data_IF_704756436100
#
_entry.id   IF_704756436100
#
_cell.length_a   1.000
_cell.length_b   1.000
_cell.length_c   1.000
_cell.angle_alpha   90.00
_cell.angle_beta   90.00
_cell.angle_gamma   90.00
#
_symmetry.space_group_name_H-M   'P 1'
#
loop_
_entity.id
_entity.type
_entity.pdbx_description
1 polymer ?
#
# COMPACT_ATOMS: atom_id res chain seq x y z
N UNK A 1 6.13 -13.63 -14.89
CA UNK A 1 5.86 -12.70 -14.48
C UNK A 1 4.53 -12.53 -13.96
N UNK A 2 4.10 -12.06 -12.92
CA UNK A 2 2.97 -12.10 -11.78
C UNK A 2 2.05 -11.00 -12.36
N UNK A 3 1.21 -11.36 -12.65
CA UNK A 3 -0.07 -10.19 -13.33
C UNK A 3 -0.79 -9.55 -11.93
N UNK A 4 -1.36 -8.24 -12.43
CA UNK A 4 -2.15 -7.64 -11.40
C UNK A 4 -3.15 -8.33 -10.66
N UNK A 5 -3.03 -8.00 -9.29
CA UNK A 5 -4.44 -8.64 -8.83
C UNK A 5 -5.56 -8.37 -8.95
N UNK A 6 -6.83 -8.85 -9.66
CA UNK A 6 -7.54 -8.19 -10.55
C UNK A 6 -8.54 -7.82 -9.09
N UNK A 7 -9.05 -6.64 -10.04
CA UNK A 7 -10.27 -5.95 -8.45
C UNK A 7 -10.07 -5.33 -7.47
N UNK A 8 -8.48 -5.33 -7.57
CA UNK A 8 -7.89 -4.42 -6.04
C UNK A 8 -7.25 -3.33 -6.65
N UNK A 9 -6.92 -2.05 -6.34
CA UNK A 9 -6.64 -0.86 -6.23
C UNK A 9 -6.25 -0.76 -4.72
N UNK A 10 -4.81 -0.28 -4.84
CA UNK A 10 -4.45 0.10 -3.73
C UNK A 10 -4.30 1.93 -3.49
N UNK A 11 -4.74 2.57 -2.53
CA UNK A 11 -4.15 4.22 -2.23
C UNK A 11 -3.39 4.46 -1.22
N UNK A 12 -2.39 4.69 -1.78
CA UNK A 12 -1.13 4.98 -0.92
C UNK A 12 -1.07 6.78 -0.29
N UNK A 13 -0.78 6.87 0.72
CA UNK A 13 -0.66 8.46 1.20
C UNK A 13 0.86 8.04 1.80
N UNK A 14 1.78 8.61 1.06
CA UNK A 14 2.58 8.49 1.15
C UNK A 14 3.49 9.58 1.81
N UNK A 15 4.73 9.86 2.89
CA UNK A 15 5.00 10.31 3.53
C UNK A 15 6.51 10.78 2.92
N UNK A 16 6.92 11.78 2.27
CA UNK A 16 8.41 11.92 1.89
C UNK A 16 9.16 13.23 3.19
N UNK A 17 9.93 12.59 3.98
CA UNK A 17 10.52 13.46 4.77
C UNK A 17 9.73 13.72 6.04
N UNK A 18 10.11 15.24 5.88
CA UNK A 18 8.79 15.89 7.28
C UNK A 18 7.87 16.34 6.77
N UNK A 19 7.38 16.94 6.08
CA UNK A 19 6.07 17.77 4.93
C UNK A 19 5.97 17.29 3.76
N UNK A 20 6.18 16.28 2.97
CA UNK A 20 5.91 16.28 1.98
C UNK A 20 4.75 14.91 1.65
N UNK A 21 3.40 15.05 1.42
CA UNK A 21 2.49 13.64 1.55
C UNK A 21 2.03 13.65 0.31
N UNK A 22 2.04 12.39 -0.44
CA UNK A 22 1.68 12.36 -1.63
C UNK A 22 0.51 11.05 -1.69
N UNK A 23 -0.39 11.34 -2.33
CA UNK A 23 -1.33 10.22 -2.76
C UNK A 23 -0.76 9.46 -4.02
N UNK A 24 -0.83 7.99 -4.11
CA UNK A 24 -0.83 7.40 -4.81
C UNK A 24 -2.05 6.30 -5.14
N UNK A 25 -2.49 5.99 -6.59
CA UNK A 25 -3.45 5.46 -6.57
C UNK A 25 -2.57 4.19 -7.65
N UNK A 26 -2.50 2.87 -7.09
CA UNK A 26 -1.85 1.73 -7.65
C UNK A 26 -2.52 0.89 -7.80
N UNK A 27 -2.26 -0.77 -8.81
CA UNK A 27 -2.79 -2.05 -8.58
C UNK A 27 -1.21 -2.60 -7.74
N UNK A 28 -2.00 -3.28 -7.78
CA UNK A 28 -0.84 -4.35 -6.68
C UNK A 28 -0.78 -5.81 -7.22
N UNK A 29 0.43 -6.36 -6.95
CA UNK A 29 0.97 -7.57 -7.99
C UNK A 29 1.08 -8.65 -6.57
N UNK A 30 1.39 -8.52 -5.46
CA UNK A 30 1.17 -9.12 -4.62
C UNK A 30 0.79 -8.53 -3.35
N UNK A 31 -0.41 -9.24 -2.52
CA UNK A 31 -0.66 -8.50 -1.46
C UNK A 31 -1.10 -9.85 -0.04
N UNK A 32 -0.13 -10.28 0.92
CA UNK A 32 -0.27 -11.27 2.19
C UNK A 32 -0.35 -10.22 3.26
N UNK A 33 -0.71 -10.92 4.36
CA UNK A 33 -0.51 -11.00 5.16
C UNK A 33 0.46 -9.52 5.99
N UNK A 34 1.23 -9.52 5.82
CA UNK A 34 3.05 -9.01 5.94
C UNK A 34 3.42 -7.87 5.13
N UNK A 35 2.96 -7.48 3.87
CA UNK A 35 3.29 -6.99 3.05
C UNK A 35 2.19 -6.70 1.39
N UNK A 36 3.22 -5.75 0.36
CA UNK A 36 2.52 -6.13 -0.56
C UNK A 36 3.22 -5.46 -1.38
N UNK A 37 3.37 -5.48 -2.95
CA UNK A 37 3.74 -5.06 -4.08
C UNK A 37 3.10 -3.94 -4.79
N UNK A 38 3.61 -2.85 -4.67
CA UNK A 38 3.06 -1.41 -5.70
C UNK A 38 4.01 -1.29 -6.73
N UNK A 39 2.75 -1.13 -7.75
CA UNK A 39 3.90 -0.84 -9.00
C UNK A 39 3.05 0.27 -8.79
N UNK A 40 4.28 1.56 -9.50
CA UNK A 40 3.87 3.20 -9.96
C UNK A 40 5.16 3.56 -10.65
N UNK A 41 4.92 4.79 -11.66
CA UNK A 41 5.87 5.83 -12.20
C UNK A 41 6.25 6.93 -11.53
N UNK A 42 6.02 6.84 -9.70
CA UNK A 42 6.49 7.97 -9.10
C UNK A 42 7.65 7.28 -8.06
N UNK A 43 8.90 8.06 -7.96
CA UNK A 43 9.96 7.98 -7.27
C UNK A 43 9.89 7.88 -5.62
N UNK A 44 9.85 6.99 -5.05
CA UNK A 44 10.10 6.60 -3.50
C UNK A 44 11.47 6.45 -3.12
N UNK A 45 12.00 5.99 -1.54
CA UNK A 45 13.02 5.35 -1.75
C UNK A 45 12.50 4.38 -0.16
N UNK A 46 13.72 3.55 -0.21
CA UNK A 46 13.38 2.54 1.09
C UNK A 46 13.75 3.01 2.04
N UNK A 47 13.29 2.65 2.91
CA UNK A 47 12.63 3.49 4.58
C UNK A 47 11.89 4.54 4.32
N UNK A 48 11.29 4.72 3.02
CA UNK A 48 9.79 5.94 3.39
C UNK A 48 8.60 5.08 3.82
N UNK A 49 7.73 6.12 5.32
CA UNK A 49 7.17 5.24 5.78
C UNK A 49 5.81 5.53 4.90
N UNK A 50 4.58 4.71 4.36
CA UNK A 50 3.59 4.74 3.45
C UNK A 50 1.86 4.48 4.69
N UNK A 51 1.05 5.29 4.61
CA UNK A 51 0.23 4.80 5.07
C UNK A 51 -1.08 4.51 3.61
N UNK A 52 -1.25 3.21 3.76
CA UNK A 52 -2.41 2.13 2.63
C UNK A 52 -3.21 2.31 2.85
N UNK A 53 -4.39 2.79 1.97
CA UNK A 53 -5.66 2.57 1.78
C UNK A 53 -6.12 1.62 1.22
N UNK A 54 -6.15 0.39 1.43
CA UNK A 54 -6.63 -0.72 0.34
C UNK A 54 -7.85 -0.50 -0.18
N UNK A 55 -8.05 -1.11 -1.28
CA UNK A 55 -9.99 -0.93 -1.89
C UNK A 55 -10.32 -1.96 -3.05
N UNK A 56 -10.83 -3.02 -2.40
CA UNK A 56 -11.13 -3.95 -3.36
C UNK A 56 -12.91 -3.51 -3.83
N UNK A 57 -12.45 -2.99 -5.07
CA UNK A 57 -13.59 -3.48 -5.89
C UNK A 57 -14.20 -4.31 -6.21
N UNK A 58 -15.76 -4.49 -5.53
CA UNK A 58 -16.47 -6.12 -5.84
C UNK A 58 -17.99 -5.72 -6.75
N UNK A 59 -18.40 -6.39 -7.09
CA UNK A 59 -19.09 -5.80 -8.25
C UNK A 59 -20.64 -5.27 -7.20
N UNK A 60 -20.63 -5.34 -6.24
CA UNK A 60 -22.19 -5.06 -5.61
C UNK A 60 -21.69 -3.95 -4.10
N UNK A 61 -20.25 -4.18 -3.67
CA UNK A 61 -19.98 -3.38 -2.93
C UNK A 61 -17.98 -2.69 -2.97
N UNK A 62 -17.66 -1.23 -2.30
CA UNK A 62 -16.30 -1.33 -1.96
C UNK A 62 -16.22 -2.05 -0.56
N UNK A 63 -15.29 -2.88 -0.26
CA UNK A 63 -14.30 -3.02 0.63
C UNK A 63 -13.15 -2.59 0.79
N UNK A 64 -13.15 -1.68 2.11
CA UNK A 64 -11.75 -0.64 2.12
C UNK A 64 -11.50 -1.44 3.25
N UNK A 65 -9.82 -1.27 3.60
CA UNK A 65 -9.45 -1.14 4.55
C UNK A 65 -8.22 -0.11 4.90
N UNK A 66 -8.35 0.46 5.70
CA UNK A 66 -8.02 2.16 5.58
C UNK A 66 -6.46 2.12 6.80
N UNK A 67 -6.25 3.35 6.50
CA UNK A 67 -5.14 3.47 7.34
C UNK A 67 -3.51 2.40 8.02
N UNK A 68 -3.74 1.63 6.77
CA UNK A 68 -2.38 0.24 6.84
C UNK A 68 -0.91 0.97 6.92
N UNK A 69 -0.36 0.88 8.09
CA UNK A 69 0.66 1.61 8.01
C UNK A 69 1.88 0.31 7.67
N UNK A 70 2.61 1.28 6.32
CA UNK A 70 3.53 0.26 5.82
C UNK A 70 4.86 0.91 5.74
N UNK A 71 5.96 0.39 5.31
CA UNK A 71 7.34 0.84 5.22
C UNK A 71 7.63 0.20 3.75
N UNK A 72 8.41 0.96 2.86
CA UNK A 72 9.20 0.65 1.56
C UNK A 72 10.32 0.22 1.65
N UNK A 73 10.54 -1.49 1.57
CA UNK A 73 11.85 -2.06 2.08
C UNK A 73 12.99 -2.15 0.73
N UNK A 74 12.52 -2.61 -0.48
CA UNK A 74 12.72 -2.28 -1.43
C UNK A 74 12.04 -2.02 -2.48
N UNK A 75 13.35 -1.27 -3.85
CA UNK A 75 12.62 -0.58 -4.90
C UNK A 75 13.24 -1.15 -6.08
N UNK A 76 12.61 -1.73 -6.88
CA UNK A 76 13.29 -2.24 -8.41
C UNK A 76 12.60 -1.86 -9.78
N UNK A 77 13.69 -1.00 -10.02
CA UNK A 77 13.31 -0.36 -11.45
C UNK A 77 12.98 -1.40 -12.58
N UNK A 78 11.54 -0.76 -13.48
CA UNK A 78 11.10 -1.37 -14.64
C UNK A 78 10.90 -1.04 -15.28
N UNK A 79 11.23 -0.75 -16.60
CA UNK A 79 11.03 0.28 -18.00
C UNK A 79 10.66 1.85 -17.32
N UNK A 80 9.42 2.20 -17.70
CA UNK A 80 9.06 3.39 -17.33
C UNK A 80 8.60 3.59 -15.81
N UNK A 81 8.21 2.52 -15.17
CA UNK A 81 7.92 2.11 -13.48
C UNK A 81 8.45 1.42 -12.85
N UNK A 82 8.83 1.93 -11.53
CA UNK A 82 9.20 1.02 -9.99
C UNK A 82 8.37 0.32 -9.37
N UNK A 83 8.79 -0.93 -8.89
CA UNK A 83 7.91 -2.17 -8.13
C UNK A 83 8.80 -1.70 -6.83
N UNK A 84 7.61 -1.62 -6.31
CA UNK A 84 7.77 -1.67 -4.13
C UNK A 84 7.06 -2.57 -3.39
N UNK A 85 8.37 -3.70 -2.59
CA UNK A 85 8.20 -3.57 -1.88
C UNK A 85 7.69 -3.20 -0.31
N UNK A 86 6.24 -3.31 0.08
CA UNK A 86 6.45 -2.63 1.36
C UNK A 86 6.02 -3.48 2.47
N UNK A 87 6.83 -3.70 3.76
CA UNK A 87 5.96 -4.53 4.44
C UNK A 87 5.23 -3.24 5.44
N UNK A 88 4.11 -4.02 6.19
CA UNK A 88 3.26 -3.42 6.71
C UNK A 88 4.21 -3.64 8.48
N UNK A 89 3.91 -2.54 9.22
CA UNK A 89 4.46 -2.51 9.93
C UNK A 89 3.04 -2.79 11.18
N UNK A 90 3.22 -4.40 11.55
CA UNK A 90 2.58 -4.47 12.81
C UNK A 90 1.05 -4.04 12.82
N UNK A 91 0.31 -5.01 12.62
CA UNK A 91 -1.15 -4.73 12.30
C UNK A 91 -1.80 -4.64 14.22
N UNK A 92 -1.22 -4.43 14.87
CA UNK A 92 -1.61 -3.87 16.72
C UNK A 92 -3.20 -3.59 15.79
N UNK A 93 -3.96 -4.30 16.32
CA UNK A 93 -5.56 -4.03 16.37
C UNK A 93 -5.68 -3.09 17.29
N UNK A 94 -5.84 -1.94 16.71
CA UNK A 94 -6.47 -0.41 16.78
C UNK A 94 -7.91 -0.54 17.21
N UNK A 95 -8.22 -1.78 17.60
CA UNK A 95 -10.00 -1.97 17.93
C UNK A 95 -10.12 -2.58 18.90
N UNK A 96 -9.87 -2.47 20.38
CA UNK A 96 -10.26 -3.33 21.70
C UNK A 96 -11.01 -1.74 22.04
N UNK A 97 -11.92 -1.64 21.47
CA UNK A 97 -13.18 -0.39 22.05
C UNK A 97 -14.22 -1.50 22.59
N UNK A 98 -13.63 -1.90 23.96
CA UNK A 98 -14.90 -2.52 24.87
C UNK A 98 -15.52 -1.24 24.97
N UNK A 99 -16.74 -1.52 24.71
CA UNK A 99 -17.81 -0.45 25.70
C UNK A 99 -18.76 -1.54 26.02
N UNK A 100 -18.66 -0.73 27.94
CA UNK A 100 -19.44 -1.04 28.70
C UNK A 100 -21.25 -1.15 28.29
#
# INVERSE_FOLDING_TARGET
MKEALPDLVARFRVRHGLFRKERVEAALFELDTYGCVMKTDKMFNPGDTVLLDLIMDMPFDKIRAENVSGLITERRKHCSNFFYSIDFADLKSDGDVAIE
#
